data_IF_216522349379
#
_entry.id   IF_216522349379
#
_cell.length_a   1.000
_cell.length_b   1.000
_cell.length_c   1.000
_cell.angle_alpha   90.00
_cell.angle_beta   90.00
_cell.angle_gamma   90.00
#
_symmetry.space_group_name_H-M   'P 1'
#
loop_
_entity.id
_entity.type
_entity.pdbx_description
1 polymer ?
#
# COMPACT_ATOMS: atom_id res chain seq x y z
N UNK A 1 -0.90 20.20 11.50
CA UNK A 1 -0.65 18.83 10.45
C UNK A 1 -2.27 19.29 9.59
N UNK A 2 -1.81 19.35 8.57
CA UNK A 2 -2.78 18.77 7.91
C UNK A 2 -3.99 17.61 7.73
N UNK A 3 -5.04 18.13 8.25
CA UNK A 3 -5.65 16.38 8.19
C UNK A 3 -5.52 14.91 7.22
N UNK A 4 -6.05 15.62 6.32
CA UNK A 4 -5.51 14.84 4.91
C UNK A 4 -4.22 14.24 4.77
N UNK A 5 -3.23 15.05 5.06
CA UNK A 5 -1.85 14.23 5.44
C UNK A 5 -1.61 13.47 6.89
N UNK A 6 -2.20 13.70 7.57
CA UNK A 6 -2.86 12.85 8.82
C UNK A 6 -3.07 11.29 8.15
N UNK A 7 -4.58 11.71 7.45
CA UNK A 7 -4.92 10.26 6.96
C UNK A 7 -4.19 9.72 6.06
N UNK A 8 -3.79 10.08 5.08
CA UNK A 8 -2.97 9.81 4.03
C UNK A 8 -1.74 9.31 4.35
N UNK A 9 -1.30 9.88 6.03
CA UNK A 9 -0.07 9.02 6.19
C UNK A 9 -0.13 7.13 7.12
N UNK A 10 -1.52 7.58 8.01
CA UNK A 10 -2.68 6.08 8.76
C UNK A 10 -2.65 5.36 7.59
N UNK A 11 -3.40 5.61 6.83
CA UNK A 11 -3.94 4.48 5.89
C UNK A 11 -2.75 4.02 4.76
N UNK A 12 -1.88 4.81 4.33
CA UNK A 12 -0.60 4.34 3.87
C UNK A 12 0.42 3.16 4.28
N UNK A 13 0.57 3.42 5.68
CA UNK A 13 0.57 2.63 7.31
C UNK A 13 0.11 1.19 7.10
N UNK A 14 -1.09 1.81 7.02
CA UNK A 14 -2.16 0.22 7.27
C UNK A 14 -1.93 -0.95 5.67
N UNK A 15 -2.01 -0.18 4.54
CA UNK A 15 -1.33 -0.99 3.51
C UNK A 15 0.41 -0.96 3.23
N UNK A 16 1.12 -0.71 3.92
CA UNK A 16 2.57 -0.99 3.70
C UNK A 16 2.57 -2.17 4.76
N UNK A 17 1.80 -1.84 5.66
CA UNK A 17 1.58 -3.45 6.77
C UNK A 17 0.97 -4.62 6.07
N UNK A 18 0.12 -4.56 5.37
CA UNK A 18 -0.75 -5.38 4.62
C UNK A 18 0.10 -5.93 3.45
N UNK A 19 1.03 -5.01 2.84
CA UNK A 19 1.92 -5.40 1.60
C UNK A 19 3.11 -6.70 2.40
N UNK A 20 3.66 -5.89 3.45
CA UNK A 20 4.85 -6.92 4.70
C UNK A 20 4.34 -8.15 4.80
N UNK A 21 3.40 -8.29 5.82
CA UNK A 21 2.46 -9.28 6.26
C UNK A 21 2.37 -10.87 5.04
N UNK A 22 1.83 -9.45 3.85
CA UNK A 22 1.71 -10.82 2.44
C UNK A 22 2.51 -11.08 1.87
N UNK A 23 3.71 -10.32 1.98
CA UNK A 23 5.16 -10.51 1.60
C UNK A 23 5.57 -12.20 2.42
N UNK A 24 5.65 -11.77 3.98
CA UNK A 24 5.80 -12.88 4.64
C UNK A 24 5.28 -13.89 4.43
N UNK A 25 4.18 -14.25 3.96
CA UNK A 25 3.34 -15.12 3.87
C UNK A 25 3.47 -16.31 2.78
N UNK A 26 3.90 -14.99 1.44
CA UNK A 26 4.66 -15.54 -0.17
C UNK A 26 5.75 -16.59 0.19
N UNK A 27 6.93 -15.95 1.20
CA UNK A 27 7.94 -16.58 1.59
C UNK A 27 7.59 -17.41 2.26
N UNK A 28 6.62 -18.49 2.78
CA UNK A 28 6.38 -19.58 2.96
C UNK A 28 5.83 -20.33 2.39
N UNK A 29 4.76 -19.87 1.68
CA UNK A 29 3.78 -20.44 0.57
C UNK A 29 3.26 -19.55 -0.59
N UNK A 30 3.25 -19.92 -1.73
CA UNK A 30 2.59 -19.32 -2.93
C UNK A 30 1.24 -19.28 -2.69
N UNK A 31 0.66 -18.41 -2.07
CA UNK A 31 -0.98 -18.09 -2.80
C UNK A 31 -1.86 -17.29 -2.98
N UNK A 32 -2.46 -17.27 -4.15
CA UNK A 32 -3.01 -16.51 -5.47
C UNK A 32 -4.14 -15.59 -4.28
N UNK A 33 -4.73 -15.84 -3.05
CA UNK A 33 -5.05 -14.84 -2.66
C UNK A 33 -4.43 -13.57 -1.85
N UNK A 34 -3.21 -14.15 -1.14
CA UNK A 34 -1.65 -13.04 -1.06
C UNK A 34 -1.31 -12.22 -1.41
N UNK A 35 -0.81 -12.74 -2.94
CA UNK A 35 -0.52 -11.85 -4.23
C UNK A 35 -1.75 -11.01 -4.36
N UNK A 36 -2.63 -11.23 -4.43
CA UNK A 36 -4.38 -9.95 -4.74
C UNK A 36 -4.36 -9.45 -3.65
N UNK A 37 -4.39 -9.65 -2.42
CA UNK A 37 -4.17 -8.47 -1.30
C UNK A 37 -3.01 -7.66 -1.19
N UNK A 38 -1.73 -8.10 -1.94
CA UNK A 38 -0.58 -7.50 -1.72
C UNK A 38 -0.93 -6.35 -2.98
N UNK A 39 -1.24 -6.77 -4.03
CA UNK A 39 -1.54 -6.06 -5.24
C UNK A 39 -2.72 -4.66 -5.50
N UNK A 40 -3.65 -5.10 -4.37
CA UNK A 40 -4.50 -4.13 -3.77
C UNK A 40 -4.06 -3.07 -2.53
N UNK A 41 -2.81 -3.71 -2.03
CA UNK A 41 -2.38 -2.68 -1.21
C UNK A 41 -1.37 -1.43 -1.82
N UNK A 42 -0.88 -2.23 -2.86
CA UNK A 42 0.02 -1.09 -3.94
C UNK A 42 -0.53 -0.58 -4.42
N UNK A 43 -1.91 -0.98 -5.00
CA UNK A 43 -2.50 0.13 -5.94
C UNK A 43 -3.75 1.20 -5.20
N UNK A 44 -3.95 0.56 -3.87
CA UNK A 44 -4.46 1.77 -2.89
C UNK A 44 -3.49 3.15 -2.45
N UNK A 45 -2.31 2.73 -2.00
CA UNK A 45 -1.14 3.49 -2.25
C UNK A 45 -0.67 4.31 -3.38
N UNK A 46 -0.47 3.70 -4.45
CA UNK A 46 -0.43 4.69 -5.55
C UNK A 46 -1.76 5.54 -6.08
N UNK A 47 -2.61 5.03 -5.95
CA UNK A 47 -4.28 6.05 -5.83
C UNK A 47 -4.46 6.96 -4.97
N UNK A 48 -4.07 6.93 -3.61
CA UNK A 48 -4.26 7.94 -2.59
C UNK A 48 -2.53 8.77 -3.21
N UNK A 49 -1.55 8.59 -3.27
CA UNK A 49 -0.29 8.93 -3.76
C UNK A 49 -0.55 10.19 -4.49
N UNK A 50 -1.23 9.81 -5.84
CA UNK A 50 -1.84 10.80 -7.26
C UNK A 50 -2.38 11.99 -6.69
N UNK A 51 -3.35 11.07 -5.87
CA UNK A 51 -4.64 12.34 -5.33
C UNK A 51 -4.15 13.25 -4.49
N UNK A 52 -2.64 12.64 -3.90
CA UNK A 52 -2.03 13.86 -3.13
C UNK A 52 -1.22 14.52 -3.62
N UNK A 53 -1.11 14.37 -4.83
CA UNK A 53 0.31 15.15 -5.67
C UNK A 53 1.45 14.65 -5.32
N UNK A 54 1.83 12.86 -4.44
CA UNK A 54 2.95 12.61 -4.19
C UNK A 54 3.51 11.85 -5.50
N UNK A 55 3.67 12.51 -6.79
CA UNK A 55 3.80 11.95 -8.00
C UNK A 55 5.21 10.87 -8.09
N UNK A 56 5.90 11.45 -7.51
CA UNK A 56 7.45 10.32 -7.11
C UNK A 56 7.17 9.38 -6.65
N UNK A 57 5.72 9.06 -5.50
CA UNK A 57 5.81 7.88 -4.75
C UNK A 57 4.60 6.84 -5.67
N UNK A 58 3.75 7.68 -6.11
CA UNK A 58 2.91 7.24 -6.83
C UNK A 58 3.26 6.51 -8.53
N UNK A 59 4.73 6.68 -8.57
CA UNK A 59 5.39 5.73 -9.66
C UNK A 59 6.34 4.21 -9.36
N UNK A 60 6.26 4.78 -8.35
CA UNK A 60 7.39 3.56 -7.73
C UNK A 60 6.35 2.47 -6.98
N UNK A 61 5.27 2.82 -6.71
CA UNK A 61 3.98 2.27 -5.76
C UNK A 61 3.00 1.12 -6.66
#
# INVERSE_FOLDING_TARGET
>A
MNEYLSMFIDETREHLQAWSDGMLTLEKHADAETIATIFRAAHTIKGMAMTMGFTRMGEVT
#
